data_IF_445641888146
#
_entry.id   IF_445641888146
#
_cell.length_a   1.000
_cell.length_b   1.000
_cell.length_c   1.000
_cell.angle_alpha   90.00
_cell.angle_beta   90.00
_cell.angle_gamma   90.00
#
_symmetry.space_group_name_H-M   'P 1'
#
loop_
_entity.id
_entity.type
_entity.pdbx_description
1 polymer ?
#
# COMPACT_ATOMS: atom_id res chain seq x y z
N UNK A 1 -14.35 0.74 -4.72
CA UNK A 1 -13.84 1.12 -3.32
C UNK A 1 -13.54 -0.19 -2.78
N UNK A 2 -11.98 -0.19 -2.11
CA UNK A 2 -11.41 -1.55 -1.49
C UNK A 2 -12.17 -1.42 -0.28
N UNK A 3 -12.98 -0.93 0.05
CA UNK A 3 -14.04 -0.69 1.38
C UNK A 3 -15.20 -1.98 1.09
N UNK A 4 -15.64 -1.92 -0.11
CA UNK A 4 -16.51 -2.50 -0.47
C UNK A 4 -16.39 -3.82 -0.78
N UNK A 5 -15.53 -4.37 -0.81
CA UNK A 5 -14.71 -5.56 -0.92
C UNK A 5 -13.87 -6.47 0.47
N UNK A 6 -13.37 -5.71 1.33
CA UNK A 6 -13.06 -5.37 2.47
C UNK A 6 -13.96 -5.63 3.61
N UNK A 7 -15.15 -4.62 3.28
CA UNK A 7 -15.63 -4.21 4.69
C UNK A 7 -15.24 -2.80 5.14
N UNK A 8 -16.62 -2.10 5.58
CA UNK A 8 -15.95 -0.79 6.39
C UNK A 8 -15.34 -1.54 8.32
N UNK A 9 -14.10 -0.79 8.39
CA UNK A 9 -13.61 -1.26 9.43
C UNK A 9 -14.16 -1.08 10.71
N UNK A 10 -14.20 -1.22 11.79
CA UNK A 10 -14.68 -1.09 12.74
C UNK A 10 -14.24 0.28 13.68
N UNK A 11 -15.17 0.56 14.30
CA UNK A 11 -14.89 2.20 14.69
C UNK A 11 -14.03 2.13 15.25
N UNK A 12 -13.04 1.15 16.74
CA UNK A 12 -11.79 1.66 16.98
C UNK A 12 -10.54 1.74 16.09
N UNK A 13 -11.08 0.65 14.95
CA UNK A 13 -9.73 1.36 13.86
C UNK A 13 -10.28 2.56 12.99
N UNK A 14 -11.05 2.84 12.69
CA UNK A 14 -11.79 4.39 12.41
C UNK A 14 -10.57 5.24 13.05
N UNK A 15 -11.17 5.53 14.52
CA UNK A 15 -10.87 6.33 15.15
C UNK A 15 -8.91 6.63 15.90
N UNK A 16 -8.76 5.41 15.02
CA UNK A 16 -7.32 5.59 15.19
C UNK A 16 -6.58 6.05 14.04
N UNK A 17 -6.98 6.91 12.62
CA UNK A 17 -7.11 7.11 11.78
C UNK A 17 -6.93 8.43 12.11
N UNK A 18 -5.49 9.30 11.63
CA UNK A 18 -4.96 10.91 12.25
C UNK A 18 -5.51 11.76 11.79
N UNK A 19 -5.78 11.58 10.09
CA UNK A 19 -6.41 12.62 9.57
C UNK A 19 -7.73 12.96 9.75
N UNK A 20 -8.57 13.45 9.91
CA UNK A 20 -9.74 13.99 10.39
C UNK A 20 -10.69 14.27 9.49
N UNK A 21 -10.38 14.90 8.33
CA UNK A 21 -11.22 14.85 7.38
C UNK A 21 -11.16 12.93 6.52
N UNK A 22 -10.13 12.09 6.30
CA UNK A 22 -10.00 11.20 6.18
C UNK A 22 -11.41 9.84 7.42
N UNK A 23 -10.82 9.93 8.50
CA UNK A 23 -11.69 9.51 9.63
C UNK A 23 -13.41 10.01 9.72
N UNK A 24 -13.58 11.07 9.21
CA UNK A 24 -14.97 11.64 8.83
C UNK A 24 -15.29 11.30 7.82
N UNK A 25 -14.79 11.00 6.77
CA UNK A 25 -15.45 9.80 5.41
C UNK A 25 -15.61 8.64 5.78
N UNK A 26 -14.92 7.79 6.48
CA UNK A 26 -14.72 6.96 7.08
C UNK A 26 -16.00 6.97 7.71
N UNK A 27 -16.04 7.46 8.90
CA UNK A 27 -17.51 7.41 9.92
C UNK A 27 -18.49 7.27 8.94
N UNK A 28 -19.11 7.96 7.23
CA UNK A 28 -19.93 8.24 7.12
C UNK A 28 -20.10 6.97 6.22
N UNK A 29 -18.87 6.62 5.31
CA UNK A 29 -19.40 5.09 4.62
C UNK A 29 -20.36 4.27 5.56
N UNK A 30 -21.52 3.30 4.33
CA UNK A 30 -22.22 2.73 4.92
C UNK A 30 -21.70 1.17 5.52
N UNK A 31 -22.00 0.89 6.73
CA UNK A 31 -21.61 -0.71 6.85
C UNK A 31 -21.87 -1.84 5.97
N UNK A 32 -20.66 -2.23 6.12
CA UNK A 32 -21.01 -3.52 5.27
C UNK A 32 -19.96 -4.46 5.66
N UNK A 33 -20.17 -5.87 5.39
CA UNK A 33 -19.58 -6.90 5.65
C UNK A 33 -18.51 -7.28 4.97
N UNK A 34 -18.09 -6.55 3.57
CA UNK A 34 -17.27 -6.59 2.90
C UNK A 34 -17.80 -7.89 1.41
N UNK A 35 -17.14 -8.11 1.10
CA UNK A 35 -17.32 -9.84 0.26
C UNK A 35 -16.40 -11.26 0.41
N UNK A 36 -17.09 -12.10 -0.02
CA UNK A 36 -16.38 -13.41 0.11
C UNK A 36 -15.23 -13.06 -1.24
N UNK A 37 -14.33 -13.62 -0.64
CA UNK A 37 -13.27 -13.01 -1.37
C UNK A 37 -13.03 -14.42 -3.20
N UNK A 38 -13.10 -15.87 -2.52
CA UNK A 38 -13.34 -16.71 -3.19
C UNK A 38 -14.41 -16.25 -3.98
N UNK A 39 -15.48 -16.01 -3.73
CA UNK A 39 -16.31 -15.97 -4.81
C UNK A 39 -16.30 -14.56 -5.31
N UNK A 40 -15.53 -13.09 -5.22
CA UNK A 40 -15.45 -11.87 -5.83
C UNK A 40 -13.93 -12.34 -6.70
N UNK A 41 -12.95 -13.44 -6.36
CA UNK A 41 -12.11 -13.76 -7.57
C UNK A 41 -12.16 -15.01 -7.91
N UNK A 42 -13.75 -15.39 -8.47
CA UNK A 42 -14.18 -16.98 -9.20
C UNK A 42 -13.07 -17.24 -10.44
N UNK A 43 -12.14 -16.29 -10.87
CA UNK A 43 -11.18 -16.89 -11.63
C UNK A 43 -10.08 -16.78 -11.42
N UNK A 44 -9.76 -16.90 -9.94
CA UNK A 44 -8.26 -16.91 -9.28
C UNK A 44 -8.10 -18.46 -8.63
N UNK A 45 -8.19 -19.36 -9.75
CA UNK A 45 -7.91 -20.98 -9.15
C UNK A 45 -6.81 -21.63 -7.77
N UNK A 46 -6.37 -20.56 -7.69
CA UNK A 46 -5.26 -20.60 -6.74
C UNK A 46 -5.58 -19.87 -5.64
N UNK A 47 -6.04 -21.06 -3.98
CA UNK A 47 -6.11 -20.23 -3.19
C UNK A 47 -5.18 -19.18 -2.14
N UNK A 48 -3.87 -19.82 -2.73
CA UNK A 48 -2.83 -19.19 -2.26
C UNK A 48 -2.98 -17.94 -2.67
N UNK A 49 -3.06 -17.38 -3.42
CA UNK A 49 -3.23 -16.07 -4.38
C UNK A 49 -4.63 -15.50 -3.88
N UNK A 50 -5.31 -15.85 -2.94
CA UNK A 50 -6.52 -15.27 -2.09
C UNK A 50 -6.33 -15.03 -1.14
N UNK A 51 -5.46 -16.16 -0.50
CA UNK A 51 -4.94 -15.53 1.09
C UNK A 51 -3.85 -14.63 0.80
N UNK A 52 -2.96 -14.60 -0.19
CA UNK A 52 -1.98 -13.41 0.13
C UNK A 52 -2.59 -12.11 -0.43
N UNK A 53 -3.98 -11.90 -0.96
CA UNK A 53 -4.57 -10.60 -1.18
C UNK A 53 -5.04 -10.11 -0.05
N UNK A 54 -6.04 -11.11 1.24
CA UNK A 54 -6.32 -10.86 1.76
C UNK A 54 -5.72 -10.17 3.11
N UNK A 55 -4.35 -10.75 2.41
CA UNK A 55 -3.00 -10.37 3.87
C UNK A 55 -2.70 -9.23 3.62
N UNK A 56 -2.68 -8.96 2.18
CA UNK A 56 -2.36 -7.81 1.84
C UNK A 56 -3.55 -6.20 1.73
N UNK A 57 -4.91 -6.91 1.83
CA UNK A 57 -5.67 -5.84 2.13
C UNK A 57 -6.18 -5.99 3.39
N UNK A 58 -5.21 -6.13 4.22
CA UNK A 58 -5.79 -5.79 5.94
C UNK A 58 -6.21 -4.57 5.91
N UNK A 59 -6.98 -3.81 6.66
CA UNK A 59 -7.01 -2.58 7.05
C UNK A 59 -6.30 -1.81 7.86
N UNK A 60 -6.07 -2.65 9.10
CA UNK A 60 -5.29 -2.37 10.20
C UNK A 60 -3.81 -2.42 9.41
N UNK A 61 -2.91 -1.62 10.20
CA UNK A 61 -1.95 -1.45 9.05
C UNK A 61 -1.18 -2.59 9.78
N UNK A 62 -0.49 -2.63 10.90
CA UNK A 62 -0.22 -3.12 12.03
C UNK A 62 -0.30 -4.32 12.06
N UNK A 63 -1.59 -5.18 11.45
CA UNK A 63 -2.15 -6.45 10.99
C UNK A 63 -1.70 -6.43 9.81
N UNK A 64 -1.59 -5.54 8.98
CA UNK A 64 -1.13 -6.13 7.44
C UNK A 64 -0.30 -6.91 7.36
N UNK A 65 0.21 -7.80 6.20
CA UNK A 65 1.37 -8.22 5.70
C UNK A 65 2.37 -7.38 5.30
N UNK A 66 3.35 -7.43 6.02
CA UNK A 66 5.00 -6.55 5.68
C UNK A 66 5.11 -7.50 3.72
N UNK A 67 6.28 -6.75 3.22
CA UNK A 67 7.23 -6.85 1.90
C UNK A 67 7.46 -8.29 2.06
N UNK A 68 8.35 -8.81 3.27
CA UNK A 68 8.99 -9.71 3.96
C UNK A 68 8.78 -10.95 3.77
N UNK A 69 7.79 -10.83 4.48
CA UNK A 69 6.30 -11.81 4.93
C UNK A 69 5.77 -12.79 3.87
N UNK A 70 5.23 -10.95 2.77
CA UNK A 70 4.60 -10.91 1.56
C UNK A 70 5.35 -11.93 0.15
N UNK A 71 6.53 -11.79 0.38
CA UNK A 71 7.49 -12.52 -0.45
C UNK A 71 8.15 -13.97 0.11
N UNK A 72 7.90 -14.22 1.25
CA UNK A 72 8.24 -15.39 1.63
C UNK A 72 6.61 -15.73 1.91
N UNK A 73 5.85 -15.46 1.20
CA UNK A 73 4.48 -16.35 1.38
C UNK A 73 4.33 -17.64 0.38
N UNK A 74 3.63 -18.41 0.45
CA UNK A 74 3.58 -20.09 0.08
C UNK A 74 3.46 -19.43 -1.58
N UNK A 75 2.41 -18.82 -1.88
CA UNK A 75 2.40 -18.53 -3.39
C UNK A 75 3.13 -18.00 -4.04
N UNK A 76 4.31 -17.24 -3.72
CA UNK A 76 5.28 -16.51 -4.40
C UNK A 76 6.47 -17.53 -4.29
N UNK A 77 6.36 -18.84 -3.37
CA UNK A 77 7.49 -20.16 -3.64
C UNK A 77 8.66 -19.98 -4.99
N UNK A 78 8.17 -19.90 -6.16
CA UNK A 78 8.54 -20.17 -7.33
C UNK A 78 9.40 -18.97 -7.36
N UNK A 79 9.05 -17.64 -7.22
CA UNK A 79 9.58 -16.33 -7.58
C UNK A 79 10.27 -15.78 -6.49
N UNK A 80 10.40 -16.53 -4.95
CA UNK A 80 10.74 -15.83 -3.94
C UNK A 80 12.37 -16.39 -3.97
N UNK A 81 13.47 -15.71 -4.18
CA UNK A 81 14.72 -15.95 -4.24
C UNK A 81 15.48 -14.90 -2.84
N UNK A 82 15.32 -15.63 -1.71
CA UNK A 82 16.47 -14.06 -0.50
C UNK A 82 17.59 -13.57 -1.39
N UNK A 83 18.74 -14.13 -2.32
CA UNK A 83 19.54 -13.69 -2.31
C UNK A 83 20.04 -12.76 -3.53
N UNK A 84 18.48 -12.83 -4.41
CA UNK A 84 18.01 -12.11 -5.06
C UNK A 84 16.65 -11.05 -5.14
N UNK A 85 16.81 -10.43 -3.48
CA UNK A 85 15.78 -9.77 -3.15
C UNK A 85 16.68 -8.50 -2.75
N UNK A 86 17.10 -7.73 -3.22
CA UNK A 86 18.50 -6.36 -2.45
C UNK A 86 17.58 -5.52 -1.76
N UNK A 87 18.19 -5.25 -0.56
CA UNK A 87 18.03 -4.21 0.45
C UNK A 87 18.19 -3.00 0.08
N UNK A 88 17.44 -1.94 -0.29
CA UNK A 88 18.07 -0.11 -0.53
C UNK A 88 18.50 0.30 0.87
N UNK A 89 19.09 1.33 0.75
CA UNK A 89 19.22 2.29 2.10
C UNK A 89 17.92 3.05 2.27
N UNK A 90 18.02 3.38 3.99
CA UNK A 90 16.69 3.85 4.19
C UNK A 90 17.10 4.89 3.47
N UNK A 91 15.43 5.82 2.58
CA UNK A 91 15.61 7.09 2.11
C UNK A 91 16.08 7.92 3.45
N UNK A 92 16.48 9.14 3.52
CA UNK A 92 16.34 10.03 3.92
C UNK A 92 15.61 11.32 3.92
N UNK A 93 14.74 11.74 5.15
CA UNK A 93 13.70 12.76 5.32
C UNK A 93 13.89 13.78 4.23
N UNK A 94 16.04 13.98 4.11
CA UNK A 94 16.24 15.58 3.59
C UNK A 94 15.94 15.07 1.74
N UNK A 95 15.98 13.93 1.88
CA UNK A 95 16.20 13.25 0.16
C UNK A 95 14.22 13.58 -0.28
N UNK A 96 13.38 14.15 0.54
CA UNK A 96 12.20 14.19 0.06
C UNK A 96 11.85 15.43 0.49
N UNK A 97 12.72 16.43 1.39
CA UNK A 97 12.41 17.46 1.70
C UNK A 97 11.37 18.59 0.87
N UNK A 98 11.56 18.16 -0.68
CA UNK A 98 11.05 19.44 -1.30
C UNK A 98 9.26 19.13 -1.39
N UNK A 99 8.97 17.84 -0.92
CA UNK A 99 7.15 18.04 -0.50
C UNK A 99 6.90 18.37 0.71
N UNK A 100 7.87 19.10 1.51
CA UNK A 100 6.97 19.67 2.33
C UNK A 100 6.70 21.34 1.73
N UNK A 101 7.21 21.52 0.82
CA UNK A 101 6.46 22.86 0.00
C UNK A 101 5.78 22.88 -1.01
N UNK A 102 4.93 23.63 -0.76
CA UNK A 102 4.01 23.72 -2.32
C UNK A 102 4.57 24.58 -3.70
N UNK A 103 5.46 23.67 -4.40
CA UNK A 103 5.69 23.67 -5.43
C UNK A 103 5.18 24.34 -6.73
N UNK A 104 5.86 25.09 -7.46
CA UNK A 104 5.14 25.59 -9.46
C UNK A 104 5.77 24.52 -10.10
N UNK A 105 5.48 24.32 -11.00
CA UNK A 105 4.64 23.41 -12.44
C UNK A 105 6.65 24.10 -12.53
N UNK A 106 7.32 25.27 -12.93
CA UNK A 106 8.28 25.33 -13.25
C UNK A 106 9.09 25.00 -12.37
N UNK A 107 9.04 25.11 -11.05
CA UNK A 107 10.34 24.17 -9.34
C UNK A 107 10.41 22.98 -10.20
N UNK A 108 9.34 22.17 -10.38
CA UNK A 108 9.12 20.65 -10.56
C UNK A 108 9.99 20.62 -11.91
N UNK A 109 9.76 21.62 -13.05
CA UNK A 109 10.82 20.95 -13.99
C UNK A 109 11.78 21.15 -13.96
N UNK A 110 12.51 22.54 -12.96
CA UNK A 110 13.55 22.35 -12.64
C UNK A 110 14.00 20.82 -11.82
N UNK A 111 13.58 20.74 -10.75
CA UNK A 111 13.98 19.78 -10.17
C UNK A 111 14.10 18.19 -11.10
N UNK A 112 13.11 17.70 -11.75
CA UNK A 112 12.99 16.44 -13.08
C UNK A 112 14.45 17.11 -13.82
N UNK A 113 14.74 18.04 -14.04
CA UNK A 113 15.81 18.47 -14.84
C UNK A 113 16.78 18.29 -14.78
N UNK A 114 17.66 18.24 -13.03
CA UNK A 114 18.46 18.48 -12.51
C UNK A 114 18.75 16.80 -12.27
N UNK A 115 17.70 15.98 -11.91
CA UNK A 115 17.93 14.65 -11.52
C UNK A 115 18.39 13.96 -12.94
N UNK A 116 17.26 14.65 -14.06
CA UNK A 116 17.87 13.91 -15.48
C UNK A 116 19.51 13.78 -16.12
N UNK A 117 20.06 15.27 -15.39
CA UNK A 117 21.40 15.35 -15.39
C UNK A 117 22.45 13.90 -14.91
N UNK A 118 22.02 13.53 -13.73
CA UNK A 118 22.72 12.93 -12.89
C UNK A 118 22.66 11.30 -13.64
N UNK A 119 21.96 11.60 -15.32
CA UNK A 119 22.16 10.02 -15.30
C UNK A 119 22.51 10.28 -16.66
N UNK A 120 23.03 11.36 -17.23
CA UNK A 120 23.33 11.92 -18.54
C UNK A 120 24.17 12.17 -18.68
N UNK A 121 25.67 12.47 -18.37
CA UNK A 121 26.89 12.77 -18.52
C UNK A 121 27.38 11.76 -19.90
#
# INVERSE_FOLDING_TARGET
MITNLIGKPDSQLIDQIEDVDNRAFMKQLPNNRGKDFAEFFKGAQNPQAIDLIKKMLTFDPAKRINIEQALAHPYMEKLHFVDDEPTGEPVCDFDFDFELYSLKIPEYKELIYEEIKLYHD
#
